data_IF_161693021676
#
_entry.id   IF_161693021676
#
_cell.length_a   1.000
_cell.length_b   1.000
_cell.length_c   1.000
_cell.angle_alpha   90.00
_cell.angle_beta   90.00
_cell.angle_gamma   90.00
#
_symmetry.space_group_name_H-M   'P 1'
#
loop_
_entity.id
_entity.type
_entity.pdbx_description
1 polymer ?
#
# COMPACT_ATOMS: atom_id res chain seq x y z
N UNK A 1 -36.68 -71.63 56.12
CA UNK A 1 -37.72 -71.45 55.68
C UNK A 1 -37.20 -69.34 55.69
N UNK A 2 -37.97 -68.77 55.11
CA UNK A 2 -38.22 -67.33 54.11
C UNK A 2 -37.17 -66.95 53.37
N UNK A 3 -36.82 -67.06 52.05
CA UNK A 3 -37.97 -65.67 51.24
C UNK A 3 -36.58 -64.84 50.66
N UNK A 4 -36.49 -65.06 49.84
CA UNK A 4 -35.42 -64.28 48.44
C UNK A 4 -36.35 -62.64 48.37
N UNK A 5 -36.36 -61.86 49.23
CA UNK A 5 -36.54 -60.36 48.52
C UNK A 5 -36.41 -60.88 47.44
N UNK A 6 -37.21 -60.35 45.88
CA UNK A 6 -37.01 -60.19 44.24
C UNK A 6 -36.67 -58.60 44.83
N UNK A 7 -35.33 -58.36 44.47
CA UNK A 7 -34.52 -57.29 44.21
C UNK A 7 -34.89 -57.10 42.33
N UNK A 8 -36.14 -55.67 42.54
CA UNK A 8 -36.73 -55.12 41.32
C UNK A 8 -35.67 -55.22 40.27
N UNK A 9 -35.30 -55.43 39.36
CA UNK A 9 -34.37 -55.91 38.24
C UNK A 9 -34.97 -54.13 37.72
N UNK A 10 -33.67 -53.28 37.79
CA UNK A 10 -34.67 -52.29 37.44
C UNK A 10 -34.00 -52.23 35.68
N UNK A 11 -34.63 -51.59 34.90
CA UNK A 11 -34.67 -52.22 33.21
C UNK A 11 -33.32 -51.66 32.56
N UNK A 12 -32.95 -50.84 33.45
CA UNK A 12 -31.48 -50.74 32.60
C UNK A 12 -29.83 -51.98 32.81
N UNK A 13 -30.62 -52.71 33.63
CA UNK A 13 -29.74 -53.84 34.06
C UNK A 13 -29.89 -55.12 32.36
N UNK A 14 -31.14 -54.79 32.18
CA UNK A 14 -31.07 -55.22 30.47
C UNK A 14 -30.64 -54.93 29.33
N UNK A 15 -30.18 -53.62 29.71
CA UNK A 15 -29.54 -52.81 28.41
C UNK A 15 -27.88 -52.76 28.54
N UNK A 16 -27.77 -53.14 29.81
CA UNK A 16 -26.26 -53.23 30.27
C UNK A 16 -26.08 -54.42 29.57
N UNK A 17 -26.64 -55.31 30.02
CA UNK A 17 -26.26 -57.01 29.87
C UNK A 17 -25.98 -56.87 28.65
N UNK A 18 -27.02 -56.09 27.16
CA UNK A 18 -27.02 -56.61 25.78
C UNK A 18 -25.76 -55.79 25.60
N UNK A 19 -25.32 -54.66 25.78
CA UNK A 19 -24.18 -53.94 25.53
C UNK A 19 -22.90 -54.27 25.83
N UNK A 20 -22.83 -55.18 27.71
CA UNK A 20 -22.05 -55.89 27.61
C UNK A 20 -21.31 -57.22 26.92
N UNK A 21 -22.11 -57.81 26.23
CA UNK A 21 -22.01 -59.28 25.71
C UNK A 21 -21.80 -58.84 24.10
N UNK A 22 -21.74 -56.95 23.70
CA UNK A 22 -21.17 -56.57 22.66
C UNK A 22 -20.06 -56.21 22.44
N UNK A 23 -19.19 -56.58 22.43
CA UNK A 23 -17.89 -55.92 22.87
C UNK A 23 -17.89 -54.77 21.33
N UNK A 24 -18.32 -55.51 20.35
CA UNK A 24 -18.04 -54.57 19.25
C UNK A 24 -18.78 -53.30 19.28
N UNK A 25 -19.94 -53.29 19.85
CA UNK A 25 -21.16 -51.93 19.80
C UNK A 25 -20.11 -50.95 21.18
N UNK A 26 -19.86 -51.59 22.10
CA UNK A 26 -18.61 -50.85 23.18
C UNK A 26 -17.73 -50.39 22.40
N UNK A 27 -16.77 -50.93 21.70
CA UNK A 27 -15.33 -50.61 21.15
C UNK A 27 -15.60 -49.50 19.95
N UNK A 28 -17.00 -49.43 18.80
CA UNK A 28 -17.36 -48.66 18.32
C UNK A 28 -18.07 -47.22 18.91
N UNK A 29 -18.71 -47.51 20.35
CA UNK A 29 -18.68 -46.23 20.35
C UNK A 29 -17.74 -45.55 21.50
N UNK A 30 -16.84 -46.08 21.56
CA UNK A 30 -15.46 -45.71 22.63
C UNK A 30 -14.46 -45.19 21.22
N UNK A 31 -14.32 -45.59 20.40
CA UNK A 31 -13.92 -45.18 19.54
C UNK A 31 -14.82 -43.83 18.32
N UNK A 32 -15.82 -43.69 18.82
CA UNK A 32 -16.75 -42.60 18.10
C UNK A 32 -16.43 -40.99 19.25
N UNK A 33 -16.38 -41.89 20.66
CA UNK A 33 -15.92 -40.84 21.28
C UNK A 33 -14.90 -40.56 21.51
N UNK A 34 -13.38 -41.20 21.45
CA UNK A 34 -12.32 -40.86 20.97
C UNK A 34 -12.19 -39.70 19.89
N UNK A 35 -12.55 -40.79 18.84
CA UNK A 35 -12.10 -39.72 17.41
C UNK A 35 -13.07 -38.49 17.34
N UNK A 36 -14.22 -38.30 17.91
CA UNK A 36 -14.76 -36.98 18.44
C UNK A 36 -14.14 -36.05 18.85
N UNK A 37 -13.80 -36.89 20.45
CA UNK A 37 -12.41 -35.38 21.29
C UNK A 37 -11.29 -35.74 20.49
N UNK A 38 -10.82 -35.99 19.78
CA UNK A 38 -9.41 -35.90 18.84
C UNK A 38 -9.92 -34.76 17.52
N UNK A 39 -10.88 -34.86 17.37
CA UNK A 39 -11.49 -34.05 16.17
C UNK A 39 -11.97 -32.80 16.65
N UNK A 40 -12.61 -32.50 18.14
CA UNK A 40 -12.87 -30.98 18.60
C UNK A 40 -11.55 -30.74 18.81
N UNK A 41 -10.74 -31.27 19.37
CA UNK A 41 -8.97 -30.82 19.70
C UNK A 41 -8.38 -30.00 18.60
N UNK A 42 -8.65 -31.22 17.02
CA UNK A 42 -8.18 -30.80 16.22
C UNK A 42 -8.84 -29.42 15.13
N UNK A 43 -9.99 -29.34 15.38
CA UNK A 43 -10.92 -27.74 15.07
C UNK A 43 -10.94 -26.47 15.81
N UNK A 44 -10.23 -26.56 16.91
CA UNK A 44 -10.04 -25.74 18.18
C UNK A 44 -9.20 -24.42 16.95
N UNK A 45 -8.68 -24.74 16.09
CA UNK A 45 -7.71 -23.66 15.60
C UNK A 45 -8.26 -23.29 14.10
N UNK A 46 -9.78 -23.78 14.20
CA UNK A 46 -10.30 -23.42 12.76
C UNK A 46 -11.39 -22.57 13.32
N UNK A 47 -11.18 -21.11 12.49
CA UNK A 47 -12.19 -20.27 13.00
C UNK A 47 -13.46 -20.33 11.64
N UNK A 48 -14.47 -20.55 12.11
CA UNK A 48 -15.52 -20.41 11.45
C UNK A 48 -16.12 -19.58 10.60
N UNK A 49 -15.81 -19.73 9.53
CA UNK A 49 -15.86 -18.31 8.27
C UNK A 49 -17.04 -18.22 8.07
N UNK A 50 -17.83 -19.28 8.45
CA UNK A 50 -19.17 -19.27 7.79
C UNK A 50 -20.50 -19.61 8.92
N UNK A 51 -21.64 -19.48 8.56
CA UNK A 51 -23.03 -19.63 9.56
C UNK A 51 -23.28 -21.29 9.79
N UNK A 52 -22.76 -21.67 8.56
CA UNK A 52 -23.10 -23.22 8.03
C UNK A 52 -22.15 -24.10 8.93
N UNK A 53 -20.73 -23.72 8.89
CA UNK A 53 -19.69 -24.53 10.02
C UNK A 53 -20.01 -24.29 11.34
N UNK A 54 -20.74 -23.33 12.10
CA UNK A 54 -21.15 -22.92 13.39
C UNK A 54 -22.02 -24.11 13.66
N UNK A 55 -23.34 -24.48 12.68
CA UNK A 55 -24.73 -25.60 12.91
C UNK A 55 -23.62 -26.62 13.22
N UNK A 56 -23.05 -27.12 12.17
CA UNK A 56 -21.99 -28.49 12.09
C UNK A 56 -21.52 -28.68 13.92
N UNK A 57 -20.44 -27.40 13.71
CA UNK A 57 -19.72 -27.50 15.37
C UNK A 57 -20.50 -27.71 16.45
N UNK A 58 -22.08 -27.08 16.43
CA UNK A 58 -23.10 -27.34 18.01
C UNK A 58 -23.34 -28.93 17.29
N UNK A 59 -23.56 -29.28 16.05
CA UNK A 59 -24.36 -30.57 16.15
C UNK A 59 -23.56 -32.01 16.57
N UNK A 60 -21.89 -31.48 16.08
CA UNK A 60 -20.99 -32.64 16.59
C UNK A 60 -20.57 -32.41 18.34
N UNK A 61 -20.93 -31.34 18.90
CA UNK A 61 -20.55 -30.93 20.11
C UNK A 61 -21.70 -31.65 20.61
N UNK A 62 -23.50 -31.71 20.28
CA UNK A 62 -24.48 -32.27 20.65
C UNK A 62 -24.28 -33.80 20.58
N UNK A 63 -23.70 -34.33 19.49
CA UNK A 63 -23.48 -35.64 19.67
C UNK A 63 -22.30 -36.40 20.25
N UNK A 64 -21.47 -35.41 20.24
CA UNK A 64 -20.29 -36.02 21.76
C UNK A 64 -20.80 -35.78 22.58
N UNK A 65 -21.33 -35.23 23.43
CA UNK A 65 -22.17 -35.23 24.60
C UNK A 65 -23.19 -36.45 24.59
N UNK A 66 -23.95 -36.60 23.90
CA UNK A 66 -24.52 -38.01 23.57
C UNK A 66 -23.95 -39.49 23.90
N UNK A 67 -22.50 -39.11 22.93
CA UNK A 67 -21.75 -40.16 22.98
C UNK A 67 -21.24 -40.52 24.65
N UNK A 68 -20.73 -39.59 25.13
CA UNK A 68 -20.18 -39.36 26.32
C UNK A 68 -21.21 -39.67 27.33
N UNK A 69 -22.08 -39.98 27.36
CA UNK A 69 -23.35 -39.54 28.52
C UNK A 69 -23.48 -41.16 28.34
N UNK A 70 -23.70 -41.99 27.28
CA UNK A 70 -24.09 -43.33 27.22
C UNK A 70 -22.62 -44.15 27.53
N UNK A 71 -21.91 -43.59 27.21
CA UNK A 71 -20.21 -44.63 27.73
C UNK A 71 -20.48 -44.52 29.09
N UNK A 72 -20.48 -43.46 29.70
CA UNK A 72 -20.65 -43.19 31.44
C UNK A 72 -22.22 -43.76 31.81
N UNK A 73 -23.39 -43.88 30.81
CA UNK A 73 -24.65 -44.76 31.77
C UNK A 73 -24.06 -46.31 31.55
N UNK A 74 -23.20 -46.49 30.94
CA UNK A 74 -22.77 -47.90 30.53
C UNK A 74 -21.20 -48.63 31.63
N UNK A 75 -20.60 -48.15 32.05
CA UNK A 75 -19.11 -47.77 32.37
C UNK A 75 -19.40 -47.27 33.88
N UNK A 76 -20.73 -47.51 34.42
CA UNK A 76 -21.08 -47.46 35.83
C UNK A 76 -21.39 -45.93 36.44
N UNK A 77 -21.87 -45.12 35.90
CA UNK A 77 -22.39 -43.73 36.41
C UNK A 77 -21.48 -43.05 36.52
N UNK A 78 -21.75 -42.51 37.81
CA UNK A 78 -20.53 -41.66 38.72
C UNK A 78 -19.47 -42.03 38.88
N UNK A 79 -18.97 -43.56 38.87
CA UNK A 79 -18.27 -44.16 39.13
C UNK A 79 -17.25 -44.15 37.96
N UNK A 80 -17.66 -44.50 36.39
CA UNK A 80 -17.37 -44.24 35.67
C UNK A 80 -15.48 -43.55 35.47
N UNK A 81 -14.59 -44.15 35.36
CA UNK A 81 -13.43 -43.70 34.80
C UNK A 81 -13.06 -42.35 33.40
N UNK A 82 -14.49 -42.48 32.79
CA UNK A 82 -14.97 -40.98 31.73
C UNK A 82 -15.04 -39.98 32.04
N UNK A 83 -15.69 -39.98 33.40
CA UNK A 83 -16.07 -38.82 33.96
C UNK A 83 -15.26 -37.54 33.16
N UNK A 84 -14.26 -38.00 33.22
CA UNK A 84 -13.20 -36.79 33.12
C UNK A 84 -12.83 -36.18 31.66
N UNK A 85 -13.94 -36.75 30.51
CA UNK A 85 -13.84 -36.44 29.13
C UNK A 85 -15.02 -35.20 29.24
N UNK A 86 -15.67 -34.82 29.97
CA UNK A 86 -16.84 -33.84 30.10
C UNK A 86 -15.84 -32.63 30.43
N UNK A 87 -14.96 -32.25 31.22
CA UNK A 87 -14.05 -31.27 31.20
C UNK A 87 -13.44 -31.02 30.13
N UNK A 88 -13.21 -31.29 29.44
CA UNK A 88 -12.22 -30.78 27.98
C UNK A 88 -13.50 -30.27 26.56
N UNK A 89 -14.71 -31.12 27.20
CA UNK A 89 -15.80 -30.29 26.27
C UNK A 89 -16.65 -29.18 26.99
N UNK A 90 -16.22 -29.19 28.13
CA UNK A 90 -17.27 -27.71 28.72
C UNK A 90 -16.10 -26.81 28.32
N UNK A 91 -14.99 -26.89 28.65
CA UNK A 91 -13.93 -26.09 28.77
C UNK A 91 -13.58 -25.46 27.30
N UNK A 92 -13.76 -26.07 25.83
CA UNK A 92 -14.04 -26.53 24.30
C UNK A 92 -14.57 -25.41 23.95
N UNK A 93 -16.44 -25.46 24.87
CA UNK A 93 -17.72 -24.84 24.72
C UNK A 93 -17.49 -23.34 25.07
N UNK A 94 -17.16 -23.17 26.42
CA UNK A 94 -16.64 -22.09 27.03
C UNK A 94 -15.85 -21.16 26.23
N UNK A 95 -14.62 -21.35 25.73
CA UNK A 95 -14.15 -21.18 24.86
C UNK A 95 -14.44 -20.34 23.44
N UNK A 96 -15.21 -21.18 22.71
CA UNK A 96 -16.12 -20.77 21.53
C UNK A 96 -16.95 -19.93 21.72
N UNK A 97 -18.19 -20.41 22.49
CA UNK A 97 -19.08 -19.68 22.89
C UNK A 97 -19.28 -18.89 23.99
N UNK A 98 -18.56 -18.69 24.73
CA UNK A 98 -18.09 -17.16 25.79
C UNK A 98 -18.79 -17.55 27.48
N UNK A 99 -18.36 -17.22 28.17
CA UNK A 99 -18.72 -17.83 29.68
C UNK A 99 -20.29 -18.21 29.94
N UNK A 100 -21.23 -17.44 29.95
CA UNK A 100 -22.84 -17.86 29.54
C UNK A 100 -22.67 -19.52 29.29
N UNK A 101 -22.66 -19.13 28.08
CA UNK A 101 -23.23 -20.82 27.33
C UNK A 101 -21.90 -21.89 28.07
N UNK A 102 -21.26 -21.41 28.17
CA UNK A 102 -19.95 -22.03 29.11
C UNK A 102 -20.47 -22.52 30.77
N UNK A 103 -21.14 -21.87 31.45
CA UNK A 103 -21.73 -22.15 32.86
C UNK A 103 -23.40 -22.87 32.41
N UNK A 104 -23.76 -22.26 31.24
CA UNK A 104 -25.34 -23.23 31.04
C UNK A 104 -24.75 -24.48 30.77
N UNK A 105 -23.86 -24.47 29.60
CA UNK A 105 -23.22 -26.09 29.46
C UNK A 105 -22.98 -27.21 30.68
N UNK A 106 -22.56 -26.47 31.89
CA UNK A 106 -22.10 -26.82 32.97
C UNK A 106 -23.05 -27.34 33.73
N UNK A 107 -23.84 -26.77 33.57
CA UNK A 107 -25.43 -26.52 34.54
C UNK A 107 -26.39 -27.95 33.94
N UNK A 108 -25.96 -28.35 32.26
CA UNK A 108 -26.40 -29.50 31.95
C UNK A 108 -26.04 -30.91 32.10
N UNK A 109 -24.87 -30.45 32.12
CA UNK A 109 -23.13 -31.50 32.78
C UNK A 109 -23.96 -32.26 33.80
N UNK A 110 -24.01 -31.10 34.76
CA UNK A 110 -24.35 -31.26 36.04
C UNK A 110 -25.58 -32.08 36.75
N UNK A 111 -27.06 -31.78 35.60
CA UNK A 111 -28.03 -31.73 36.00
C UNK A 111 -27.79 -33.63 35.14
N UNK A 112 -27.31 -33.53 33.91
CA UNK A 112 -27.10 -35.12 33.41
C UNK A 112 -26.27 -35.90 34.12
N UNK A 113 -25.35 -35.41 35.01
CA UNK A 113 -24.75 -36.44 35.50
C UNK A 113 -25.27 -36.99 37.12
N UNK A 114 -26.45 -35.90 37.99
CA UNK A 114 -27.38 -35.75 38.80
C UNK A 114 -27.80 -36.86 38.38
N UNK A 115 -28.92 -36.73 37.72
CA UNK A 115 -29.81 -37.82 37.05
C UNK A 115 -29.11 -39.28 36.98
N UNK A 116 -27.97 -39.74 36.34
CA UNK A 116 -27.52 -40.58 36.30
C UNK A 116 -26.76 -41.28 37.49
N UNK A 117 -26.38 -40.31 38.64
CA UNK A 117 -26.01 -40.95 39.87
C UNK A 117 -27.27 -41.24 40.90
N UNK A 118 -28.22 -40.87 40.76
CA UNK A 118 -29.78 -41.25 41.19
C UNK A 118 -30.09 -42.18 41.31
N UNK A 119 -30.01 -42.89 39.55
CA UNK A 119 -30.19 -44.33 39.43
C UNK A 119 -29.34 -45.10 40.08
N UNK A 120 -28.32 -44.64 40.63
CA UNK A 120 -27.13 -45.32 41.16
C UNK A 120 -27.18 -45.35 43.22
N UNK A 121 -26.97 -46.49 44.12
CA UNK A 121 -26.87 -45.63 45.15
C UNK A 121 -26.89 -44.78 46.08
N UNK A 122 -27.25 -44.20 46.61
CA UNK A 122 -27.72 -42.90 47.22
C UNK A 122 -26.19 -42.46 48.01
N UNK A 123 -25.26 -42.87 48.71
CA UNK A 123 -24.30 -42.50 49.36
C UNK A 123 -22.95 -41.54 49.32
N UNK A 124 -22.82 -41.81 48.18
CA UNK A 124 -21.66 -40.80 47.75
C UNK A 124 -22.19 -39.77 46.43
N UNK A 125 -23.37 -39.72 46.13
CA UNK A 125 -23.24 -39.07 45.12
C UNK A 125 -23.36 -37.18 44.90
N UNK A 126 -23.63 -36.62 46.23
CA UNK A 126 -24.25 -35.26 45.94
C UNK A 126 -22.56 -34.32 46.09
N UNK A 127 -21.90 -35.34 47.04
CA UNK A 127 -20.56 -34.62 46.83
C UNK A 127 -19.76 -34.21 46.10
N UNK A 128 -19.89 -35.73 44.75
CA UNK A 128 -19.11 -35.81 44.17
C UNK A 128 -20.27 -34.98 42.63
N UNK A 129 -20.99 -34.75 42.80
CA UNK A 129 -21.79 -33.51 41.48
C UNK A 129 -21.01 -32.29 42.03
N UNK A 130 -21.42 -31.79 43.57
CA UNK A 130 -20.59 -30.35 43.78
C UNK A 130 -19.56 -30.14 43.61
N UNK A 131 -18.30 -31.50 43.58
CA UNK A 131 -16.92 -31.19 43.31
C UNK A 131 -16.56 -31.07 41.72
N UNK A 132 -17.22 -31.73 41.35
CA UNK A 132 -17.38 -31.89 39.51
C UNK A 132 -17.97 -30.75 38.89
N UNK A 133 -18.61 -30.08 39.36
CA UNK A 133 -19.05 -28.92 38.80
C UNK A 133 -18.70 -27.63 39.52
N UNK A 134 -18.12 -27.64 40.45
CA UNK A 134 -16.94 -26.61 41.09
C UNK A 134 -15.43 -26.48 40.10
N UNK A 135 -14.73 -27.91 39.94
CA UNK A 135 -13.73 -28.26 38.71
C UNK A 135 -13.95 -28.07 37.44
N UNK A 136 -15.14 -27.84 36.91
CA UNK A 136 -15.66 -27.93 35.45
C UNK A 136 -15.94 -26.34 35.50
N UNK A 137 -16.77 -26.09 36.19
CA UNK A 137 -17.56 -24.91 36.27
C UNK A 137 -16.47 -23.72 35.91
N UNK A 138 -15.54 -23.52 37.37
CA UNK A 138 -14.79 -22.41 37.60
C UNK A 138 -13.81 -22.56 36.37
N UNK A 139 -13.42 -23.53 36.13
CA UNK A 139 -12.10 -23.02 34.90
C UNK A 139 -12.73 -22.82 33.39
N UNK A 140 -14.02 -23.16 33.16
CA UNK A 140 -15.23 -23.23 32.15
C UNK A 140 -15.35 -21.22 31.76
N UNK A 141 -15.56 -20.74 33.26
CA UNK A 141 -16.10 -19.42 33.37
C UNK A 141 -14.48 -18.53 33.33
N UNK A 142 -13.69 -18.89 33.84
CA UNK A 142 -12.61 -18.04 33.38
C UNK A 142 -11.64 -18.43 31.84
N UNK A 143 -11.99 -19.64 31.59
CA UNK A 143 -10.99 -19.51 29.90
C UNK A 143 -13.08 -19.03 29.24
N UNK A 144 -13.90 -18.70 29.32
CA UNK A 144 -14.88 -17.95 28.43
C UNK A 144 -14.83 -16.50 28.69
N UNK A 145 -14.51 -16.26 29.88
CA UNK A 145 -14.17 -14.49 30.45
C UNK A 145 -12.72 -14.31 29.62
N UNK A 146 -11.78 -15.11 29.51
CA UNK A 146 -10.68 -14.56 28.62
C UNK A 146 -10.69 -14.69 27.42
N UNK A 147 -11.70 -15.65 26.40
CA UNK A 147 -12.04 -15.62 25.41
C UNK A 147 -13.02 -14.17 25.39
N UNK A 148 -13.97 -13.99 25.83
CA UNK A 148 -14.60 -12.72 25.58
C UNK A 148 -13.72 -11.57 25.50
N UNK A 149 -12.66 -11.27 26.40
CA UNK A 149 -12.28 -10.24 26.88
C UNK A 149 -11.15 -9.98 25.34
N UNK A 150 -10.35 -11.27 25.01
CA UNK A 150 -10.01 -11.21 23.66
C UNK A 150 -10.13 -10.79 22.25
N UNK A 151 -11.98 -11.55 22.40
CA UNK A 151 -12.45 -11.36 21.56
C UNK A 151 -12.84 -9.54 21.17
N UNK A 152 -13.27 -8.80 22.53
CA UNK A 152 -13.36 -7.49 22.68
C UNK A 152 -12.20 -6.59 22.28
N UNK A 153 -10.70 -6.99 22.79
CA UNK A 153 -9.37 -6.45 22.30
C UNK A 153 -9.77 -6.80 20.54
N UNK A 154 -9.48 -7.67 20.49
CA UNK A 154 -9.14 -7.55 18.77
C UNK A 154 -9.81 -6.83 17.95
N UNK A 155 -11.52 -7.09 18.10
CA UNK A 155 -12.25 -6.07 17.86
C UNK A 155 -12.48 -4.40 17.60
N UNK A 156 -11.84 -4.33 18.99
CA UNK A 156 -11.46 -2.73 18.80
C UNK A 156 -9.83 -2.20 18.17
N UNK A 157 -9.15 -3.24 18.57
CA UNK A 157 -7.65 -2.86 17.33
C UNK A 157 -8.16 -3.10 16.11
N UNK A 158 -9.01 -3.84 15.52
CA UNK A 158 -9.59 -3.62 14.29
C UNK A 158 -10.37 -2.46 14.12
N UNK A 159 -11.15 -2.30 14.91
CA UNK A 159 -12.10 -0.51 14.64
C UNK A 159 -10.63 0.42 14.57
N UNK A 160 -9.98 0.46 15.40
CA UNK A 160 -8.64 1.54 15.98
C UNK A 160 -7.72 1.95 14.35
N UNK A 161 -7.53 0.60 13.87
CA UNK A 161 -7.13 1.00 12.36
C UNK A 161 -7.46 1.26 11.22
N UNK A 162 -8.57 0.85 11.34
CA UNK A 162 -9.68 1.19 10.20
C UNK A 162 -9.98 2.64 10.60
N UNK A 163 -9.74 3.03 11.74
CA UNK A 163 -9.93 5.11 11.62
C UNK A 163 -8.57 5.39 11.67
N UNK A 164 -7.37 4.56 11.80
CA UNK A 164 -6.31 5.09 11.92
C UNK A 164 -6.26 5.50 10.40
N UNK A 165 -6.54 4.35 9.29
CA UNK A 165 -6.10 3.88 8.10
C UNK A 165 -7.16 5.56 7.01
N UNK A 166 -8.43 5.71 7.88
CA UNK A 166 -8.89 6.71 7.17
C UNK A 166 -8.64 7.99 7.60
N UNK A 167 -7.99 8.30 9.05
CA UNK A 167 -7.60 9.54 8.87
C UNK A 167 -5.85 9.65 8.48
N UNK A 168 -5.53 8.77 8.33
CA UNK A 168 -3.90 8.91 7.18
C UNK A 168 -4.27 8.97 6.04
N UNK A 169 -5.64 8.80 5.25
CA UNK A 169 -5.91 8.94 4.21
C UNK A 169 -6.33 10.55 4.02
N UNK A 170 -6.98 11.11 5.13
CA UNK A 170 -7.40 12.42 4.92
C UNK A 170 -6.23 13.27 5.10
N UNK A 171 -5.33 13.12 6.11
CA UNK A 171 -4.35 13.95 6.54
C UNK A 171 -3.20 13.91 4.82
N UNK A 172 -3.22 13.12 4.03
CA UNK A 172 -2.43 12.45 2.72
C UNK A 172 -3.17 13.60 1.82
N UNK A 173 -4.39 13.68 1.97
CA UNK A 173 -5.17 14.74 1.10
C UNK A 173 -5.08 16.01 1.37
N UNK A 174 -5.27 16.58 3.05
CA UNK A 174 -5.05 17.39 3.01
C UNK A 174 -3.85 18.35 2.84
N UNK A 175 -3.11 17.45 2.78
CA UNK A 175 -1.33 17.90 2.80
C UNK A 175 -1.29 18.28 1.02
N UNK A 176 -1.87 17.50 0.79
CA UNK A 176 -1.56 17.71 -0.78
C UNK A 176 -2.07 18.73 -1.20
N UNK A 177 -3.53 19.16 -0.64
CA UNK A 177 -4.16 20.22 -0.80
C UNK A 177 -3.43 21.71 -0.83
N UNK A 178 -2.66 22.00 0.67
CA UNK A 178 -1.74 22.27 1.25
C UNK A 178 -0.96 23.00 0.01
N UNK A 179 -0.23 21.95 -0.27
CA UNK A 179 1.28 22.02 -1.19
C UNK A 179 0.43 22.75 -2.38
N UNK A 180 -0.85 22.25 -3.32
CA UNK A 180 -0.92 22.98 -3.98
C UNK A 180 -1.64 24.33 -3.97
N UNK A 181 -1.80 24.65 -2.80
CA UNK A 181 -2.69 25.93 -2.90
C UNK A 181 -1.11 26.80 -2.31
N UNK A 182 -0.20 26.45 -1.92
CA UNK A 182 1.29 26.99 -1.74
C UNK A 182 1.63 27.49 -2.97
N UNK A 183 1.81 26.52 -3.39
CA UNK A 183 1.81 26.41 -5.17
C UNK A 183 1.32 27.44 -5.84
N UNK A 184 -0.22 27.79 -5.84
CA UNK A 184 -0.89 29.12 -6.25
C UNK A 184 -0.77 30.15 -5.61
N UNK A 185 -0.73 30.58 -4.26
CA UNK A 185 -0.04 31.64 -3.88
C UNK A 185 0.96 32.04 -4.37
N UNK A 186 2.03 31.19 -4.43
CA UNK A 186 4.04 31.40 -5.06
C UNK A 186 3.35 32.16 -6.14
N UNK A 187 2.42 31.65 -7.55
CA UNK A 187 2.58 31.69 -8.41
C UNK A 187 1.44 33.12 -8.34
N UNK A 188 0.42 33.47 -7.99
CA UNK A 188 -0.54 34.47 -6.82
C UNK A 188 0.40 35.90 -6.72
N UNK A 189 1.57 35.85 -6.06
CA UNK A 189 2.79 36.83 -5.46
C UNK A 189 3.63 37.27 -6.67
N UNK A 190 3.66 36.49 -7.89
CA UNK A 190 4.52 36.70 -9.17
C UNK A 190 3.38 37.32 -10.26
N UNK A 191 2.34 37.10 -10.16
CA UNK A 191 1.26 37.63 -11.17
C UNK A 191 1.85 38.66 -11.77
N UNK A 192 2.42 39.23 -11.18
CA UNK A 192 3.16 41.00 -11.88
C UNK A 192 4.04 40.55 -13.23
N UNK A 193 5.02 39.66 -12.63
CA UNK A 193 6.05 39.22 -13.53
C UNK A 193 5.73 38.55 -14.21
N UNK A 194 4.74 37.65 -14.31
CA UNK A 194 4.32 36.79 -15.15
C UNK A 194 3.44 37.15 -16.39
N UNK A 195 2.56 38.06 -15.97
CA UNK A 195 2.15 39.56 -16.45
C UNK A 195 2.55 40.33 -17.36
N UNK A 196 4.15 40.60 -16.97
CA UNK A 196 5.20 41.23 -18.03
C UNK A 196 5.75 40.11 -19.42
N UNK A 197 5.93 38.68 -18.68
CA UNK A 197 6.94 37.49 -19.64
C UNK A 197 5.68 37.40 -20.42
N UNK A 198 4.27 37.82 -20.26
CA UNK A 198 3.20 37.38 -20.96
C UNK A 198 3.09 38.37 -22.25
N UNK A 199 3.01 39.84 -21.72
CA UNK A 199 2.99 41.09 -22.77
C UNK A 199 3.86 41.40 -23.70
N UNK A 200 4.88 40.97 -23.35
CA UNK A 200 6.23 41.03 -24.04
C UNK A 200 5.84 40.19 -25.08
N UNK A 201 5.78 38.69 -25.40
CA UNK A 201 5.59 38.31 -26.91
C UNK A 201 4.02 38.71 -27.12
N UNK A 202 3.05 39.31 -26.61
CA UNK A 202 2.00 40.04 -27.07
C UNK A 202 2.58 40.83 -27.68
N UNK A 203 3.04 42.45 -27.03
CA UNK A 203 3.40 42.79 -28.11
C UNK A 203 4.40 43.13 -29.29
N UNK A 204 4.86 42.03 -28.95
CA UNK A 204 5.97 41.49 -30.34
C UNK A 204 5.24 41.21 -31.29
N UNK A 205 4.27 40.15 -31.33
CA UNK A 205 2.89 40.56 -32.14
C UNK A 205 2.51 40.93 -32.53
N UNK A 206 1.99 41.58 -32.18
CA UNK A 206 1.22 43.22 -32.20
C UNK A 206 2.05 43.81 -32.95
N UNK A 207 3.04 44.30 -33.07
CA UNK A 207 4.13 44.83 -33.51
C UNK A 207 4.26 44.42 -35.19
N UNK A 208 4.91 43.54 -34.69
CA UNK A 208 5.06 42.50 -36.07
C UNK A 208 3.88 42.12 -36.87
N UNK A 209 2.84 42.50 -36.51
CA UNK A 209 1.22 42.17 -37.45
C UNK A 209 1.27 43.80 -37.94
N UNK A 210 1.24 45.09 -37.06
CA UNK A 210 1.04 46.15 -37.70
C UNK A 210 2.04 46.17 -38.76
N UNK A 211 3.35 46.04 -38.54
CA UNK A 211 4.11 46.21 -39.78
C UNK A 211 3.62 44.81 -41.29
N UNK A 212 3.06 44.30 -41.30
CA UNK A 212 2.88 42.92 -42.16
C UNK A 212 2.00 44.22 -42.39
N UNK A 213 0.73 44.63 -41.82
CA UNK A 213 -0.41 45.31 -42.36
C UNK A 213 0.12 46.26 -43.19
N UNK A 214 0.73 46.74 -42.68
CA UNK A 214 1.77 47.65 -44.16
C UNK A 214 2.25 47.01 -45.17
N UNK A 215 2.80 46.03 -45.12
CA UNK A 215 3.15 45.84 -46.14
C UNK A 215 2.51 45.61 -47.20
N UNK A 216 1.65 44.27 -46.99
CA UNK A 216 0.16 43.96 -47.20
C UNK A 216 -0.74 44.76 -48.16
N UNK A 217 -0.35 46.46 -48.16
CA UNK A 217 -1.47 47.24 -48.73
C UNK A 217 -0.64 47.68 -50.31
N UNK A 218 0.58 47.52 -50.24
CA UNK A 218 1.30 47.83 -51.27
C UNK A 218 2.52 46.84 -51.62
N UNK A 219 2.14 45.61 -51.92
CA UNK A 219 3.38 44.86 -51.86
C UNK A 219 4.72 44.85 -53.35
N UNK A 220 5.64 44.95 -52.86
CA UNK A 220 6.90 44.58 -54.07
C UNK A 220 7.32 43.07 -53.75
N UNK A 221 8.22 42.56 -54.64
CA UNK A 221 9.14 41.06 -54.06
C UNK A 221 9.58 41.03 -53.25
N UNK A 222 10.56 42.13 -52.94
CA UNK A 222 11.39 42.09 -51.80
C UNK A 222 10.58 42.49 -50.50
N UNK A 223 9.40 43.31 -50.50
CA UNK A 223 8.58 43.11 -48.96
C UNK A 223 7.64 42.33 -48.86
N UNK A 224 7.64 41.45 -50.15
CA UNK A 224 6.76 39.77 -49.75
C UNK A 224 8.44 39.20 -48.98
N UNK A 225 9.05 38.92 -48.96
CA UNK A 225 9.93 38.08 -48.15
C UNK A 225 10.17 38.58 -46.89
N UNK A 226 9.87 39.69 -46.74
CA UNK A 226 9.96 40.74 -45.24
C UNK A 226 8.60 40.52 -44.83
N UNK A 227 7.53 40.38 -45.37
CA UNK A 227 5.97 39.94 -45.14
C UNK A 227 6.01 38.13 -44.04
N UNK A 228 6.90 37.17 -45.23
CA UNK A 228 6.97 35.79 -44.72
C UNK A 228 7.65 35.63 -43.30
N UNK A 229 8.85 36.88 -43.10
CA UNK A 229 9.97 36.93 -42.02
C UNK A 229 9.32 37.57 -40.80
N UNK A 230 8.15 38.11 -41.07
CA UNK A 230 7.37 39.10 -39.66
C UNK A 230 6.68 37.79 -39.29
N UNK A 231 5.63 37.30 -40.59
CA UNK A 231 4.77 35.96 -40.15
C UNK A 231 5.59 34.31 -39.44
N UNK A 232 7.09 34.39 -39.31
CA UNK A 232 7.52 33.49 -38.97
C UNK A 232 7.71 33.76 -37.64
N UNK A 233 8.14 35.21 -37.37
CA UNK A 233 8.59 35.85 -35.91
C UNK A 233 6.98 35.47 -35.17
N UNK A 234 6.10 36.21 -35.81
CA UNK A 234 4.94 36.01 -35.08
C UNK A 234 4.66 34.37 -34.29
N UNK A 235 4.81 33.99 -35.51
CA UNK A 235 4.76 32.07 -35.15
C UNK A 235 5.80 32.00 -34.35
N UNK A 236 7.06 32.22 -33.87
CA UNK A 236 7.88 32.12 -32.88
C UNK A 236 7.33 32.45 -31.89
N UNK A 237 7.06 33.72 -31.81
CA UNK A 237 6.42 34.56 -30.05
C UNK A 237 4.95 33.55 -29.72
N UNK A 238 4.44 32.77 -30.48
CA UNK A 238 2.79 32.31 -30.45
C UNK A 238 3.64 31.23 -29.54
N UNK A 239 4.39 30.44 -30.03
CA UNK A 239 4.87 29.08 -30.08
C UNK A 239 5.74 29.19 -28.50
N UNK A 240 6.45 30.61 -28.12
CA UNK A 240 7.32 30.76 -27.04
C UNK A 240 6.05 31.12 -25.87
N UNK A 241 4.90 31.66 -26.00
CA UNK A 241 4.00 31.97 -25.28
C UNK A 241 2.93 30.80 -24.94
N UNK A 242 2.93 29.70 -25.60
CA UNK A 242 2.96 28.48 -25.70
C UNK A 242 3.64 27.79 -24.37
N UNK A 243 4.59 27.73 -24.81
CA UNK A 243 5.74 27.02 -23.50
C UNK A 243 5.66 27.76 -22.53
N UNK A 244 5.15 28.65 -22.33
CA UNK A 244 5.66 29.59 -21.46
C UNK A 244 4.37 29.33 -20.30
N UNK A 245 2.89 29.51 -21.07
CA UNK A 245 1.90 28.42 -20.38
C UNK A 245 2.26 27.38 -19.33
N UNK A 246 2.63 26.77 -20.64
CA UNK A 246 2.54 25.08 -19.89
C UNK A 246 3.72 24.98 -18.74
N UNK A 247 4.79 25.80 -18.65
CA UNK A 247 5.40 26.03 -18.03
C UNK A 247 5.03 26.11 -16.34
N UNK A 248 4.41 27.10 -16.50
CA UNK A 248 3.42 27.88 -15.82
C UNK A 248 2.13 26.64 -14.79
N UNK A 249 1.62 25.57 -15.87
CA UNK A 249 0.93 25.11 -15.79
C UNK A 249 1.32 23.98 -14.99
N UNK A 250 2.77 23.51 -15.68
CA UNK A 250 3.22 22.46 -15.11
C UNK A 250 3.69 22.71 -13.33
N UNK A 251 3.99 23.85 -13.13
CA UNK A 251 4.47 23.78 -11.72
C UNK A 251 3.12 23.86 -10.57
N UNK A 252 2.47 25.00 -11.29
CA UNK A 252 0.85 24.90 -10.47
C UNK A 252 -0.05 23.86 -9.83
N UNK A 253 -0.11 22.57 -11.51
CA UNK A 253 -0.62 21.44 -11.24
C UNK A 253 0.55 19.73 -11.12
N UNK A 254 1.30 20.07 -10.46
CA UNK A 254 2.54 19.39 -10.72
C UNK A 254 1.41 17.41 -10.48
N UNK A 255 1.61 17.07 -11.74
CA UNK A 255 0.89 15.78 -11.51
C UNK A 255 1.13 14.56 -10.43
N UNK A 256 0.63 13.82 -10.19
CA UNK A 256 0.94 12.44 -9.40
C UNK A 256 1.93 11.58 -10.36
N UNK A 257 2.61 11.27 -9.76
CA UNK A 257 3.87 10.43 -10.75
C UNK A 257 3.07 8.90 -10.88
N UNK A 258 3.17 8.80 -12.22
CA UNK A 258 3.18 7.66 -12.84
C UNK A 258 4.00 6.41 -12.73
N UNK A 259 4.21 5.57 -12.18
CA UNK A 259 5.24 4.83 -12.13
C UNK A 259 5.22 3.24 -13.02
N UNK A 260 6.27 3.23 -13.90
CA UNK A 260 6.49 1.98 -15.04
C UNK A 260 7.44 1.38 -15.17
N UNK A 261 7.94 0.07 -15.01
CA UNK A 261 8.99 -0.25 -15.21
C UNK A 261 9.71 0.23 -17.01
N UNK A 262 10.56 0.79 -17.12
CA UNK A 262 10.88 1.80 -17.69
C UNK A 262 12.92 1.72 -18.16
N UNK A 263 13.10 2.02 -19.62
CA UNK A 263 14.29 2.02 -19.50
C UNK A 263 14.91 3.51 -20.11
N UNK A 264 15.53 4.22 -18.33
CA UNK A 264 16.41 5.16 -18.61
C UNK A 264 17.64 5.15 -19.86
N UNK A 265 18.22 4.32 -20.08
CA UNK A 265 19.14 4.19 -21.67
C UNK A 265 18.53 4.54 -22.72
N UNK A 266 17.44 3.69 -22.71
CA UNK A 266 16.37 4.11 -24.29
C UNK A 266 15.89 5.82 -24.34
N UNK A 267 15.05 6.49 -22.80
CA UNK A 267 15.32 7.36 -22.66
C UNK A 267 15.90 8.66 -23.14
N UNK A 268 17.02 8.27 -22.99
CA UNK A 268 18.34 9.09 -22.79
C UNK A 268 18.61 8.82 -24.85
N UNK A 269 18.49 8.03 -25.30
CA UNK A 269 18.49 7.96 -26.49
C UNK A 269 17.64 8.86 -27.35
N UNK A 270 16.42 8.57 -27.12
CA UNK A 270 15.30 8.97 -27.94
C UNK A 270 15.34 10.37 -27.77
N UNK A 271 15.94 11.16 -26.39
CA UNK A 271 15.83 12.76 -25.92
C UNK A 271 17.19 13.48 -27.53
N UNK A 272 18.28 12.39 -27.01
CA UNK A 272 19.29 12.78 -27.84
C UNK A 272 18.77 13.13 -29.38
N UNK A 273 17.98 11.83 -29.94
CA UNK A 273 17.55 11.67 -31.50
C UNK A 273 16.73 12.75 -31.52
N UNK A 274 16.03 13.21 -30.33
CA UNK A 274 14.75 13.89 -30.91
C UNK A 274 15.36 15.77 -31.15
N UNK A 275 16.68 15.76 -30.29
CA UNK A 275 17.41 17.09 -30.16
C UNK A 275 18.26 17.22 -31.23
N UNK A 276 18.83 16.65 -31.77
CA UNK A 276 20.22 16.44 -32.77
C UNK A 276 19.74 17.10 -33.58
N UNK A 277 18.99 16.86 -34.68
CA UNK A 277 18.38 17.94 -35.78
C UNK A 277 18.43 19.51 -35.43
N UNK A 278 17.51 19.99 -34.15
CA UNK A 278 18.10 21.14 -33.86
C UNK A 278 19.56 21.49 -33.59
N UNK A 279 20.39 20.89 -32.55
CA UNK A 279 21.44 20.93 -32.49
C UNK A 279 22.55 21.52 -33.18
N UNK A 280 22.31 20.09 -34.74
CA UNK A 280 23.23 20.41 -36.01
C UNK A 280 22.71 21.31 -36.62
N UNK A 281 21.51 21.89 -36.69
CA UNK A 281 21.36 23.17 -37.46
C UNK A 281 21.90 24.76 -36.78
N UNK A 282 22.45 23.94 -35.66
CA UNK A 282 22.39 25.46 -34.72
C UNK A 282 24.77 25.17 -34.79
N UNK A 283 24.74 24.29 -35.45
CA UNK A 283 26.40 23.78 -35.31
C UNK A 283 26.74 23.24 -34.05
N UNK A 284 26.19 22.83 -33.25
CA UNK A 284 26.52 21.52 -32.10
C UNK A 284 26.67 20.25 -32.38
N UNK A 285 27.29 19.57 -31.50
CA UNK A 285 27.13 18.21 -31.28
C UNK A 285 26.37 17.53 -30.37
N UNK A 286 25.63 16.91 -30.27
CA UNK A 286 25.01 15.70 -29.32
C UNK A 286 25.92 14.29 -29.34
N UNK A 287 26.07 14.06 -28.34
CA UNK A 287 26.56 12.73 -27.65
C UNK A 287 25.96 11.87 -26.79
N UNK A 288 25.96 10.59 -26.84
CA UNK A 288 25.14 9.63 -25.86
C UNK A 288 26.26 8.85 -25.27
N UNK A 289 26.20 8.68 -23.98
CA UNK A 289 27.21 7.52 -23.38
C UNK A 289 26.02 7.26 -22.39
N UNK A 290 25.61 5.79 -22.23
CA UNK A 290 24.80 5.23 -21.38
C UNK A 290 25.55 3.82 -21.29
N UNK A 291 25.61 3.86 -19.91
CA UNK A 291 25.91 2.67 -19.36
C UNK A 291 25.05 1.32 -19.42
N UNK A 292 25.58 -0.03 -20.61
CA UNK A 292 24.61 -1.33 -20.71
C UNK A 292 24.43 -1.48 -19.04
N UNK A 293 24.62 -1.63 -18.29
CA UNK A 293 24.77 -2.18 -17.06
C UNK A 293 23.11 -1.72 -16.17
N UNK A 294 22.68 -0.51 -16.85
CA UNK A 294 21.66 0.11 -16.39
C UNK A 294 20.25 -0.75 -16.15
N UNK A 295 19.80 -1.15 -15.00
CA UNK A 295 18.73 -2.30 -15.74
C UNK A 295 17.42 -0.89 -15.90
N UNK A 296 16.37 -2.30 -16.34
CA UNK A 296 14.39 -1.35 -16.31
C UNK A 296 14.81 -0.83 -14.66
N UNK A 297 14.01 0.46 -14.61
CA UNK A 297 13.33 1.03 -13.12
C UNK A 297 11.93 1.68 -12.87
N UNK A 298 11.38 1.88 -12.05
CA UNK A 298 9.93 1.97 -11.58
C UNK A 298 10.61 3.58 -11.46
N UNK A 299 9.89 4.46 -13.20
CA UNK A 299 10.07 5.68 -13.11
C UNK A 299 8.70 6.02 -13.71
N UNK A 300 8.58 7.37 -14.06
CA UNK A 300 7.58 8.40 -14.17
C UNK A 300 8.25 9.05 -15.66
N UNK A 301 8.32 8.19 -16.73
CA UNK A 301 9.19 8.34 -18.16
C UNK A 301 8.71 9.66 -18.30
N UNK A 302 7.21 10.50 -17.87
CA UNK A 302 7.06 11.86 -18.70
C UNK A 302 7.57 12.96 -18.15
N UNK A 303 7.61 12.73 -16.85
CA UNK A 303 8.26 13.50 -16.07
C UNK A 303 9.98 13.42 -16.02
N UNK A 304 10.24 12.57 -15.90
CA UNK A 304 11.84 12.65 -16.06
C UNK A 304 12.32 12.79 -17.81
N UNK A 305 11.33 12.10 -18.51
CA UNK A 305 11.88 12.87 -19.90
C UNK A 305 11.57 15.21 -20.10
N UNK A 306 10.33 15.51 -19.34
CA UNK A 306 10.35 16.59 -18.91
C UNK A 306 11.48 17.11 -18.11
N UNK A 307 11.98 16.29 -17.31
CA UNK A 307 13.45 16.91 -16.40
C UNK A 307 14.59 16.89 -17.31
N UNK A 308 14.85 15.68 -17.99
CA UNK A 308 16.09 15.55 -18.70
C UNK A 308 16.04 16.74 -19.99
N UNK A 309 14.98 17.28 -20.40
CA UNK A 309 14.85 17.95 -21.71
C UNK A 309 14.97 19.89 -20.91
N UNK A 310 14.48 19.47 -19.61
CA UNK A 310 14.91 21.00 -19.07
C UNK A 310 16.64 21.38 -19.12
N UNK A 311 17.10 20.54 -18.47
CA UNK A 311 18.45 20.45 -18.76
C UNK A 311 19.37 20.35 -19.49
N UNK A 312 19.04 19.78 -21.05
CA UNK A 312 19.16 19.62 -22.29
C UNK A 312 18.77 21.11 -22.49
N UNK A 313 17.65 21.28 -22.71
CA UNK A 313 17.44 23.11 -22.81
C UNK A 313 18.40 24.35 -22.43
N UNK A 314 18.72 23.78 -21.05
CA UNK A 314 19.89 25.02 -20.71
C UNK A 314 21.34 24.59 -20.59
N UNK A 315 21.47 22.87 -20.99
CA UNK A 315 22.81 22.88 -21.88
C UNK A 315 23.17 23.81 -23.15
N UNK A 316 21.90 23.66 -24.09
CA UNK A 316 21.95 24.25 -25.64
C UNK A 316 22.15 25.66 -25.43
N UNK A 317 21.75 26.14 -24.50
CA UNK A 317 21.19 27.71 -23.80
C UNK A 317 22.72 27.99 -23.55
N UNK A 318 23.44 27.57 -23.08
CA UNK A 318 24.72 27.98 -22.64
C UNK A 318 26.00 27.66 -23.42
N UNK A 319 25.63 27.20 -25.20
CA UNK A 319 26.17 26.65 -25.78
C UNK A 319 26.96 27.86 -26.67
N UNK A 320 28.11 27.93 -27.25
CA UNK A 320 28.32 28.88 -28.48
C UNK A 320 28.07 27.75 -29.77
N UNK A 321 28.45 28.25 -30.82
CA UNK A 321 28.98 27.81 -32.00
C UNK A 321 29.95 26.43 -31.91
N UNK A 322 29.58 25.54 -32.24
CA UNK A 322 30.68 24.64 -32.07
C UNK A 322 31.41 24.13 -30.62
N UNK A 323 29.52 23.96 -30.02
CA UNK A 323 30.21 23.66 -28.70
C UNK A 323 29.19 21.81 -28.77
N UNK A 324 29.56 20.98 -27.52
CA UNK A 324 29.10 19.96 -27.55
C UNK A 324 28.08 19.87 -25.98
N UNK A 325 26.69 18.71 -25.97
CA UNK A 325 26.18 18.23 -25.32
C UNK A 325 25.91 16.80 -25.18
N UNK A 326 26.43 16.65 -24.11
CA UNK A 326 26.70 14.60 -23.79
C UNK A 326 24.97 14.61 -22.38
N UNK A 327 24.26 13.78 -23.21
CA UNK A 327 23.83 12.69 -22.30
C UNK A 327 24.21 11.64 -21.95
N UNK A 328 24.26 11.59 -20.61
CA UNK A 328 24.68 10.03 -19.88
C UNK A 328 23.41 9.67 -19.23
N UNK A 329 24.15 8.01 -19.25
CA UNK A 329 23.39 7.36 -18.18
C UNK A 329 24.08 6.10 -17.30
N UNK A 330 24.16 6.31 -16.35
CA UNK A 330 25.77 5.96 -15.31
C UNK A 330 24.84 4.72 -14.12
N UNK A 331 25.66 3.68 -13.81
CA UNK A 331 25.18 3.04 -12.67
C UNK A 331 25.69 2.76 -11.54
N UNK A 332 25.40 3.61 -10.55
CA UNK A 332 26.53 3.50 -9.45
C UNK A 332 25.86 3.22 -8.37
N UNK A 333 26.36 1.96 -7.69
CA UNK A 333 26.07 1.42 -6.66
C UNK A 333 24.66 0.83 -6.73
N UNK A 334 24.05 1.16 -5.32
CA UNK A 334 22.35 0.94 -5.59
C UNK A 334 21.50 2.11 -6.47
N UNK A 335 22.23 3.25 -7.10
CA UNK A 335 21.64 4.65 -7.42
C UNK A 335 22.10 4.14 -9.31
N UNK A 336 21.05 5.24 -10.29
CA UNK A 336 21.06 5.12 -11.49
C UNK A 336 21.38 6.83 -11.89
N UNK A 337 22.21 7.27 -11.94
CA UNK A 337 22.52 8.15 -12.61
C UNK A 337 22.46 9.20 -13.74
N UNK A 338 21.34 10.22 -14.40
CA UNK A 338 21.58 10.77 -15.61
C UNK A 338 21.95 12.02 -15.36
N UNK A 339 23.47 11.75 -16.09
CA UNK A 339 23.78 13.05 -16.77
C UNK A 339 23.58 14.40 -17.99
N UNK A 340 23.29 15.35 -17.52
CA UNK A 340 24.01 16.09 -19.15
C UNK A 340 24.55 16.63 -18.68
N UNK A 341 25.72 17.09 -19.80
CA UNK A 341 26.73 17.67 -19.75
C UNK A 341 26.73 18.75 -21.06
N UNK A 342 27.25 20.12 -21.26
CA UNK A 342 27.63 20.88 -21.50
C UNK A 342 29.56 21.63 -21.96
N UNK A 343 29.31 22.28 -22.90
CA UNK A 343 30.90 22.57 -23.03
C UNK A 343 31.50 24.11 -22.84
N UNK A 344 29.69 24.89 -22.32
CA UNK A 344 29.37 25.92 -22.22
C UNK A 344 30.35 27.09 -21.94
N UNK A 345 29.62 28.10 -20.94
CA UNK A 345 30.34 28.77 -20.01
C UNK A 345 30.73 28.55 -18.59
N UNK A 346 30.26 27.24 -18.16
CA UNK A 346 30.16 26.92 -16.80
C UNK A 346 28.91 27.60 -16.13
N UNK A 347 28.86 27.77 -14.67
CA UNK A 347 28.17 28.25 -13.80
C UNK A 347 28.88 29.45 -12.63
N UNK A 348 28.22 30.66 -12.61
CA UNK A 348 29.47 31.76 -12.02
C UNK A 348 29.24 30.86 -10.07
N UNK A 349 29.93 31.08 -9.43
CA UNK A 349 29.83 30.78 -8.04
C UNK A 349 28.73 32.15 -7.28
N UNK A 350 28.58 33.06 -8.06
CA UNK A 350 27.17 33.69 -7.63
C UNK A 350 26.02 33.48 -7.45
N UNK A 351 26.18 32.65 -8.50
CA UNK A 351 24.57 32.00 -8.62
C UNK A 351 24.28 30.46 -7.62
N UNK A 352 25.35 29.79 -7.69
CA UNK A 352 25.39 28.53 -7.21
C UNK A 352 24.16 28.29 -5.81
N UNK A 353 24.13 29.39 -4.87
CA UNK A 353 22.78 28.88 -3.55
C UNK A 353 21.59 28.76 -4.26
N UNK A 354 21.86 29.75 -5.19
CA UNK A 354 20.15 30.32 -6.19
C UNK A 354 19.77 29.22 -6.82
N UNK A 355 20.41 28.50 -7.33
CA UNK A 355 20.35 27.99 -8.73
C UNK A 355 19.37 26.89 -8.81
N UNK A 356 18.37 26.93 -7.71
CA UNK A 356 17.70 25.66 -7.81
C UNK A 356 16.44 26.40 -6.98
N UNK A 357 16.49 27.92 -6.67
CA UNK A 357 15.54 28.46 -6.35
C UNK A 357 14.20 29.02 -7.42
N UNK A 358 12.92 28.62 -7.06
CA UNK A 358 12.11 28.87 -7.78
C UNK A 358 12.52 30.18 -8.38
N UNK A 359 11.66 30.73 -9.57
CA UNK A 359 11.85 32.21 -10.53
C UNK A 359 13.29 32.55 -10.42
N UNK A 360 14.28 31.77 -9.97
CA UNK A 360 15.58 32.54 -10.40
C UNK A 360 15.94 32.02 -11.75
N UNK A 361 16.64 32.97 -12.37
CA UNK A 361 17.24 33.18 -13.81
C UNK A 361 18.28 34.00 -13.82
N UNK A 362 19.61 33.90 -14.50
CA UNK A 362 20.46 34.83 -15.42
C UNK A 362 20.02 35.14 -16.41
N UNK A 363 19.35 34.75 -17.31
CA UNK A 363 18.98 34.54 -18.90
C UNK A 363 17.89 35.75 -19.06
N UNK A 364 17.86 36.54 -19.63
CA UNK A 364 16.52 37.64 -20.22
C UNK A 364 15.33 36.95 -20.46
N UNK A 365 15.24 35.85 -21.20
CA UNK A 365 13.87 35.17 -21.34
C UNK A 365 13.37 34.27 -20.75
N UNK A 366 14.64 33.70 -19.73
CA UNK A 366 14.85 32.56 -18.67
C UNK A 366 12.77 32.75 -17.57
N UNK A 367 12.06 31.70 -17.17
CA UNK A 367 10.91 31.64 -16.16
C UNK A 367 11.68 31.24 -14.84
N UNK A 368 12.96 30.36 -15.06
CA UNK A 368 13.48 30.61 -13.69
C UNK A 368 12.71 29.09 -13.18
N UNK A 369 12.18 28.37 -14.00
CA UNK A 369 11.16 27.27 -13.44
C UNK A 369 12.11 25.71 -13.79
N UNK A 370 12.66 25.95 -14.61
CA UNK A 370 12.81 24.73 -15.07
C UNK A 370 14.02 23.57 -14.58
N UNK A 371 14.62 24.33 -13.62
CA UNK A 371 15.44 23.87 -12.85
C UNK A 371 15.10 23.40 -11.31
N UNK A 372 14.47 24.42 -10.70
CA UNK A 372 12.93 23.79 -10.17
C UNK A 372 12.45 22.97 -10.31
N UNK A 373 11.59 22.64 -11.08
CA UNK A 373 10.86 22.03 -11.29
C UNK A 373 11.96 20.78 -11.98
N UNK A 374 13.19 20.59 -12.51
CA UNK A 374 13.70 19.00 -12.26
C UNK A 374 14.19 18.80 -10.55
N UNK A 375 14.81 19.33 -10.00
CA UNK A 375 14.63 18.68 -8.61
C UNK A 375 13.42 18.51 -7.87
N UNK A 376 11.73 18.87 -8.43
CA UNK A 376 11.19 18.51 -7.60
C UNK A 376 10.75 17.25 -8.25
N UNK A 377 10.94 17.06 -9.82
CA UNK A 377 11.12 15.61 -10.19
C UNK A 377 12.36 14.67 -9.93
N UNK A 378 13.11 14.61 -9.55
CA UNK A 378 13.88 13.75 -8.76
C UNK A 378 13.43 13.58 -7.31
N UNK A 379 13.36 14.44 -6.17
CA UNK A 379 12.52 14.40 -4.94
C UNK A 379 11.30 13.35 -5.01
N UNK A 380 10.36 13.48 -6.43
CA UNK A 380 9.33 12.64 -6.83
C UNK A 380 9.52 11.06 -7.08
N UNK A 381 10.65 10.70 -7.32
CA UNK A 381 11.28 9.77 -7.30
C UNK A 381 12.19 9.22 -6.77
N UNK A 382 11.78 9.81 -5.74
CA UNK A 382 12.88 9.41 -4.32
C UNK A 382 14.65 9.72 -4.39
N UNK A 383 14.93 10.88 -5.74
CA UNK A 383 15.81 10.64 -5.98
C UNK A 383 16.71 12.59 -5.38
N UNK A 384 17.63 12.90 -6.41
CA UNK A 384 18.00 13.92 -5.85
C UNK A 384 18.49 14.45 -7.07
N UNK A 385 18.92 15.84 -7.59
CA UNK A 385 19.87 16.54 -8.61
C UNK A 385 21.54 17.28 -7.76
N UNK A 386 22.61 16.98 -8.58
CA UNK A 386 23.39 17.55 -8.61
C UNK A 386 23.70 18.56 -9.59
N UNK A 387 25.16 19.52 -9.17
CA UNK A 387 25.41 19.72 -10.17
C UNK A 387 27.11 20.03 -10.02
N UNK A 388 27.54 20.07 -11.17
CA UNK A 388 29.50 20.51 -10.99
C UNK A 388 29.61 21.22 -12.03
N UNK A 389 30.60 22.32 -12.07
CA UNK A 389 31.33 23.07 -13.43
C UNK A 389 32.14 21.51 -13.54
N UNK A 390 32.21 21.71 -15.12
CA UNK A 390 33.61 21.11 -15.83
C UNK A 390 35.16 21.48 -15.70
N UNK A 391 36.01 20.95 -15.17
CA UNK A 391 37.44 21.34 -15.61
C UNK A 391 37.49 21.44 -17.07
N UNK A 392 37.91 22.94 -17.21
CA UNK A 392 38.10 23.68 -18.97
C UNK A 392 37.23 24.70 -19.04
N UNK A 393 35.83 24.03 -18.94
CA UNK A 393 34.52 25.29 -19.08
C UNK A 393 33.41 24.34 -19.47
N UNK A 394 32.05 24.63 -19.17
CA UNK A 394 30.99 24.00 -18.76
C UNK A 394 30.43 23.40 -17.62
N UNK A 395 29.37 22.84 -17.61
CA UNK A 395 28.32 22.21 -16.58
C UNK A 395 28.06 20.72 -16.39
N UNK A 396 28.13 20.02 -15.33
CA UNK A 396 26.90 18.89 -15.66
C UNK A 396 25.84 18.76 -14.59
N UNK A 397 24.92 18.09 -15.18
CA UNK A 397 23.84 18.33 -14.03
C UNK A 397 23.52 16.92 -13.97
N UNK A 398 23.23 16.16 -12.68
CA UNK A 398 23.52 15.04 -12.62
C UNK A 398 22.05 14.31 -11.94
N UNK A 399 21.03 14.00 -12.57
CA UNK A 399 19.74 13.55 -11.37
C UNK A 399 20.08 11.90 -11.19
N UNK A 400 20.13 11.92 -9.73
CA UNK A 400 20.21 10.38 -9.31
C UNK A 400 19.30 9.95 -8.97
N UNK A 401 18.54 8.59 -9.01
CA UNK A 401 17.81 8.04 -8.80
C UNK A 401 18.08 6.50 -7.88
N UNK A 402 17.45 6.18 -6.65
CA UNK A 402 17.50 5.06 -6.43
C UNK A 402 17.19 3.86 -7.30
N UNK A 403 17.50 2.52 -7.53
CA UNK A 403 17.37 1.46 -8.54
C UNK A 403 16.31 0.79 -7.78
N UNK A 404 15.61 0.66 -6.54
CA UNK A 404 14.73 0.54 -5.70
C UNK A 404 14.24 1.71 -4.96
N UNK A 405 13.22 2.23 -5.33
CA UNK A 405 12.40 2.77 -4.75
C UNK A 405 11.67 2.26 -3.31
N UNK A 406 12.13 3.36 -2.11
CA UNK A 406 11.63 2.91 -0.60
C UNK A 406 10.15 3.49 -1.08
N UNK A 407 9.15 2.48 -1.27
CA UNK A 407 7.45 2.70 -0.92
C UNK A 407 7.74 3.20 0.36
N UNK A 408 7.35 4.40 0.26
CA UNK A 408 6.71 4.70 1.93
C UNK A 408 5.53 4.30 1.98
N UNK A 409 5.60 2.95 2.57
CA UNK A 409 4.85 2.12 2.93
C UNK A 409 3.80 2.41 3.54
N UNK A 410 2.08 2.35 3.08
CA UNK A 410 1.21 3.54 3.43
C UNK A 410 0.23 2.69 4.77
#
# INVERSE_FOLDING_TARGET
MIGATSAERKPWHAIFRLLERDERAFAVLLAVVMVGGVATLGLVPLRPRHRIDLYHLVIWFAAYKVGVFALLAMTGGGDSPFVNLFFPLVAVNAYYFGRWIGLLLTAVAGLLYWTAAWLAPPEAAWTAVVILMGLVGLPAFALGHVADRERRSRAEVERLNEELKGTLSQLQEAQQELVVAERMATVGRLSLRIAHEVRNPISAIELNAAMLEDIVRDPSDEQMKEALGLVAAIRDQVTALDALTEEYLAFARFPRPHFEEESVNHLAQELADFIRPVATRQGLTVRVEVDPTVPMMEIDRGLLRQAVLNLVKNGLEALSSGGELTIGSRLEGESVEISVSDTGGGIATEVEPRLFEQFFTTKPQGTGLGLSITRQIAEEHGGEIRWANRVGHGATFTIRLPLRRVRADA
#
